data_IF_256248040235
#
_entry.id   IF_256248040235
#
_cell.length_a   1.000
_cell.length_b   1.000
_cell.length_c   1.000
_cell.angle_alpha   90.00
_cell.angle_beta   90.00
_cell.angle_gamma   90.00
#
_symmetry.space_group_name_H-M   'P 1'
#
loop_
_entity.id
_entity.type
_entity.pdbx_description
1 polymer ?
#
# COMPACT_ATOMS: atom_id res chain seq x y z
N UNK A 1 -24.18 -4.83 -15.44
CA UNK A 1 -23.47 -4.14 -16.49
C UNK A 1 -21.96 -4.01 -15.66
N UNK A 2 -20.77 -4.46 -16.22
CA UNK A 2 -19.38 -3.92 -16.13
C UNK A 2 -19.68 -2.12 -16.18
N UNK A 3 -19.05 -1.64 -15.38
CA UNK A 3 -18.85 -0.28 -15.30
C UNK A 3 -16.82 -0.22 -15.85
N UNK A 4 -16.82 -0.85 -16.98
CA UNK A 4 -15.56 -0.74 -17.37
C UNK A 4 -14.88 0.54 -17.98
N UNK A 5 -14.43 1.67 -17.55
CA UNK A 5 -14.09 2.64 -17.68
C UNK A 5 -14.71 4.11 -16.59
N UNK A 6 -15.53 3.78 -16.11
CA UNK A 6 -16.03 5.00 -15.06
C UNK A 6 -15.92 4.64 -13.20
N UNK A 7 -15.61 5.42 -12.75
CA UNK A 7 -15.45 5.85 -11.29
C UNK A 7 -16.39 4.71 -10.56
N UNK A 8 -16.96 3.90 -9.65
CA UNK A 8 -18.24 3.29 -9.31
C UNK A 8 -18.57 4.61 -8.09
N UNK A 9 -17.84 5.23 -7.52
CA UNK A 9 -17.92 6.03 -6.62
C UNK A 9 -18.69 7.89 -7.32
N UNK A 10 -18.06 8.35 -8.08
CA UNK A 10 -18.72 9.58 -8.66
C UNK A 10 -18.76 9.51 -10.34
N UNK A 11 -19.02 8.04 -10.55
CA UNK A 11 -19.27 7.84 -11.69
C UNK A 11 -18.32 9.11 -13.07
N UNK A 12 -17.62 9.41 -12.73
CA UNK A 12 -16.94 10.20 -13.80
C UNK A 12 -15.70 8.80 -14.54
N UNK A 13 -15.13 9.31 -16.09
CA UNK A 13 -14.28 8.29 -16.52
C UNK A 13 -13.02 8.50 -15.83
N UNK A 14 -12.46 7.27 -15.90
CA UNK A 14 -11.08 6.76 -15.29
C UNK A 14 -10.21 6.71 -16.69
N UNK A 15 -9.75 7.87 -16.74
CA UNK A 15 -8.95 8.11 -17.77
C UNK A 15 -7.05 7.73 -16.85
N UNK A 16 -7.26 8.53 -16.35
CA UNK A 16 -6.02 8.46 -15.04
C UNK A 16 -6.07 8.08 -13.59
N UNK A 17 -5.56 7.57 -12.99
CA UNK A 17 -5.75 6.87 -11.56
C UNK A 17 -4.69 7.65 -10.95
N UNK A 18 -4.47 7.96 -9.65
CA UNK A 18 -3.84 8.37 -8.76
C UNK A 18 -2.88 6.95 -8.21
N UNK A 19 -2.04 6.90 -8.02
CA UNK A 19 -1.16 5.60 -7.20
C UNK A 19 -0.19 6.04 -6.09
N UNK A 20 -0.75 5.34 -5.03
CA UNK A 20 -0.11 5.56 -3.85
C UNK A 20 0.48 4.00 -3.34
N UNK A 21 1.76 4.33 -2.54
CA UNK A 21 2.17 3.07 -1.81
C UNK A 21 1.61 2.71 -0.49
N UNK A 22 1.19 2.05 -0.11
CA UNK A 22 0.24 1.15 0.68
C UNK A 22 1.06 0.39 1.23
N UNK A 23 0.82 -0.14 2.97
CA UNK A 23 1.44 -1.50 3.32
C UNK A 23 0.51 -2.22 3.93
N UNK A 24 0.44 -3.42 2.95
CA UNK A 24 -0.30 -4.53 3.16
C UNK A 24 0.39 -5.08 4.44
N UNK A 25 -1.07 -5.48 5.56
CA UNK A 25 -1.17 -6.00 6.29
C UNK A 25 -1.91 -7.46 5.87
N UNK A 26 -1.21 -8.68 6.66
CA UNK A 26 -1.76 -10.05 6.54
C UNK A 26 -1.45 -11.01 7.85
N UNK A 27 -2.71 -10.90 8.16
CA UNK A 27 -2.66 -11.89 9.95
C UNK A 27 -1.58 -10.87 11.10
N UNK A 28 -1.93 -9.81 10.73
CA UNK A 28 -1.08 -8.73 12.05
C UNK A 28 0.42 -8.61 11.44
N UNK A 29 0.90 -9.21 10.46
CA UNK A 29 2.41 -8.81 9.86
C UNK A 29 2.47 -8.32 8.71
N UNK A 30 3.29 -7.20 8.68
CA UNK A 30 3.38 -6.44 7.19
C UNK A 30 4.30 -7.01 6.40
N UNK A 31 3.81 -7.87 5.40
CA UNK A 31 4.18 -8.58 4.89
C UNK A 31 4.49 -8.07 3.66
N UNK A 32 3.67 -6.90 2.74
CA UNK A 32 4.04 -6.31 1.59
C UNK A 32 4.03 -5.15 1.29
N UNK A 33 4.58 -4.41 0.47
CA UNK A 33 4.27 -3.36 -0.49
C UNK A 33 3.21 -3.30 -1.61
N UNK A 34 2.12 -2.43 -1.34
CA UNK A 34 1.18 -2.75 -1.85
C UNK A 34 1.02 -0.87 -3.03
N UNK A 35 0.60 -1.30 -4.44
CA UNK A 35 0.07 0.04 -5.24
C UNK A 35 -1.42 0.20 -5.23
N UNK A 36 -2.40 1.15 -4.53
CA UNK A 36 -3.30 1.55 -4.41
C UNK A 36 -3.45 2.88 -5.29
N UNK A 37 -4.58 2.28 -6.62
CA UNK A 37 -4.64 2.61 -7.94
C UNK A 37 -6.12 3.22 -7.60
N UNK A 38 -6.19 4.65 -7.24
CA UNK A 38 -7.04 5.39 -6.76
C UNK A 38 -7.85 6.57 -7.90
N UNK A 39 -9.32 6.60 -7.53
CA UNK A 39 -9.68 7.35 -8.68
C UNK A 39 -8.98 9.39 -8.21
N UNK A 40 -8.58 9.76 -9.44
CA UNK A 40 -8.11 11.27 -8.93
C UNK A 40 -9.06 12.19 -8.50
N UNK A 41 -10.36 12.36 -9.03
CA UNK A 41 -11.53 12.75 -8.63
C UNK A 41 -12.37 13.14 -6.97
N UNK A 42 -11.98 11.13 -6.57
CA UNK A 42 -12.42 11.40 -5.31
C UNK A 42 -12.31 10.23 -4.38
N UNK A 43 -10.83 9.94 -4.50
CA UNK A 43 -9.82 9.13 -4.04
C UNK A 43 -10.41 7.64 -3.64
N UNK A 44 -11.33 7.53 -4.64
CA UNK A 44 -11.86 5.73 -4.14
C UNK A 44 -10.86 5.40 -5.25
N UNK A 45 -10.53 3.82 -4.04
CA UNK A 45 -9.58 2.94 -4.56
C UNK A 45 -11.11 2.35 -5.37
N UNK A 46 -9.52 2.29 -7.14
CA UNK A 46 -10.46 1.03 -7.77
C UNK A 46 -9.58 -0.12 -7.76
N UNK A 47 -8.35 -0.03 -6.89
CA UNK A 47 -7.83 -1.39 -6.84
C UNK A 47 -6.37 -1.76 -6.26
N UNK A 48 -6.08 -2.57 -6.20
CA UNK A 48 -4.64 -2.55 -4.89
C UNK A 48 -3.72 -4.22 -5.80
N UNK A 49 -2.29 -3.34 -6.32
CA UNK A 49 -1.32 -4.22 -6.55
C UNK A 49 -0.55 -4.72 -5.79
N UNK A 50 -0.16 -6.13 -5.41
CA UNK A 50 1.11 -6.25 -4.89
C UNK A 50 2.13 -5.60 -5.87
N UNK A 51 3.21 -4.88 -5.33
CA UNK A 51 4.30 -4.13 -6.07
C UNK A 51 5.07 -5.13 -5.83
N UNK A 52 5.49 -6.26 -7.28
CA UNK A 52 6.70 -7.08 -7.55
C UNK A 52 7.98 -6.84 -7.12
N UNK A 53 7.96 -5.22 -7.43
CA UNK A 53 9.45 -4.72 -7.06
C UNK A 53 10.13 -4.24 -6.17
N UNK A 54 8.67 -4.12 -4.87
CA UNK A 54 9.04 -3.57 -3.74
C UNK A 54 9.85 -5.36 -2.55
N UNK A 55 11.14 -5.20 -2.44
CA UNK A 55 11.93 -5.66 -1.90
C UNK A 55 11.19 -5.64 -0.12
N UNK A 56 11.31 -6.36 0.65
CA UNK A 56 11.02 -6.49 1.67
C UNK A 56 11.91 -5.28 2.27
N UNK A 57 11.59 -4.42 3.04
CA UNK A 57 12.44 -3.40 4.01
C UNK A 57 13.60 -4.35 4.93
N UNK A 58 14.53 -4.60 4.94
CA UNK A 58 15.22 -5.52 6.22
C UNK A 58 14.65 -5.11 7.32
N UNK A 59 14.43 -6.04 8.00
CA UNK A 59 13.93 -5.45 9.44
C UNK A 59 15.28 -4.95 9.94
N UNK A 60 15.53 -3.91 10.08
CA UNK A 60 16.44 -3.16 10.51
C UNK A 60 16.71 -3.60 11.81
N UNK A 61 17.76 -4.23 12.27
CA UNK A 61 17.52 -4.90 13.44
C UNK A 61 17.22 -4.30 14.26
N UNK A 62 16.79 -4.57 15.92
CA UNK A 62 16.55 -3.67 16.77
C UNK A 62 17.80 -3.53 17.25
N UNK A 63 18.01 -2.20 17.33
CA UNK A 63 19.48 -1.33 18.00
C UNK A 63 19.55 -2.00 19.74
N UNK A 64 20.68 -3.15 19.12
CA UNK A 64 20.49 -3.74 20.72
C UNK A 64 21.18 -2.48 21.92
N UNK A 65 19.63 -2.46 22.35
CA UNK A 65 20.55 -1.48 23.90
C UNK A 65 21.62 -2.14 24.75
N UNK A 66 22.80 -1.91 24.62
CA UNK A 66 23.77 -2.23 26.00
C UNK A 66 22.88 -1.98 27.35
N UNK A 67 22.21 -2.94 27.95
CA UNK A 67 21.76 -2.71 29.07
C UNK A 67 23.18 -3.00 29.77
N UNK A 68 24.14 -1.80 30.17
CA UNK A 68 24.91 -1.78 31.09
C UNK A 68 25.02 -1.92 32.78
N UNK A 69 24.77 -3.63 33.18
CA UNK A 69 24.47 -3.48 34.79
C UNK A 69 26.21 -3.60 34.98
N UNK A 70 26.59 -2.70 35.75
CA UNK A 70 28.03 -2.47 36.27
C UNK A 70 28.11 -3.30 37.53
N UNK A 71 29.19 -3.81 37.83
CA UNK A 71 30.02 -4.69 39.02
C UNK A 71 29.27 -4.44 40.37
#
# INVERSE_FOLDING_TARGET
MIHQGNCPKCGKRVLHVRIESVVGIVENESKARCLSHCCIHCNTVLGVQIDPRGKRRPKRAEAAEPTAVKK
#
